data_IF_564435627635
#
_entry.id   IF_564435627635
#
_cell.length_a   1.000
_cell.length_b   1.000
_cell.length_c   1.000
_cell.angle_alpha   90.00
_cell.angle_beta   90.00
_cell.angle_gamma   90.00
#
_symmetry.space_group_name_H-M   'P 1'
#
loop_
_entity.id
_entity.type
_entity.pdbx_description
1 polymer ?
#
# COMPACT_ATOMS: atom_id res chain seq x y z
N UNK A 1 -11.88 -57.83 -9.45
CA UNK A 1 -11.36 -56.69 -10.44
C UNK A 1 -12.41 -55.54 -9.80
N UNK A 2 -12.07 -54.61 -8.80
CA UNK A 2 -13.27 -54.09 -8.26
C UNK A 2 -12.48 -52.60 -8.39
N UNK A 3 -13.42 -51.65 -9.17
CA UNK A 3 -12.33 -50.01 -10.05
C UNK A 3 -12.68 -49.61 -8.62
N UNK A 4 -11.13 -48.63 -8.02
CA UNK A 4 -11.44 -48.09 -6.92
C UNK A 4 -12.10 -46.85 -7.24
N UNK A 5 -13.04 -46.35 -6.87
CA UNK A 5 -13.37 -45.16 -7.38
C UNK A 5 -12.47 -43.95 -6.17
N UNK A 6 -12.45 -42.71 -7.49
CA UNK A 6 -11.76 -41.34 -7.10
C UNK A 6 -12.10 -41.21 -5.49
N UNK A 7 -11.38 -41.43 -4.71
CA UNK A 7 -12.00 -40.79 -3.41
C UNK A 7 -12.06 -39.19 -3.52
N UNK A 8 -13.13 -38.77 -2.89
CA UNK A 8 -13.17 -37.53 -2.29
C UNK A 8 -12.31 -36.44 -2.14
N UNK A 9 -11.10 -37.09 -2.13
CA UNK A 9 -9.89 -36.47 -1.61
C UNK A 9 -9.23 -35.84 -2.77
N UNK A 10 -9.79 -35.29 -3.79
CA UNK A 10 -8.92 -34.50 -5.21
C UNK A 10 -9.13 -32.78 -4.30
N UNK A 11 -9.72 -32.60 -2.88
CA UNK A 11 -9.00 -31.21 -2.43
C UNK A 11 -7.61 -30.96 -2.79
N UNK A 12 -7.28 -29.82 -3.68
CA UNK A 12 -5.95 -29.39 -3.99
C UNK A 12 -5.26 -29.66 -2.94
N UNK A 13 -4.24 -30.57 -2.63
CA UNK A 13 -2.92 -30.68 -1.66
C UNK A 13 -2.37 -28.96 -2.21
N UNK A 14 -2.43 -28.13 -0.89
CA UNK A 14 -2.23 -26.56 -1.50
C UNK A 14 -0.98 -26.70 -0.81
N UNK A 15 0.35 -26.55 -1.90
CA UNK A 15 1.68 -26.36 -0.76
C UNK A 15 2.25 -25.64 -0.05
N UNK A 16 1.01 -24.30 0.56
CA UNK A 16 1.09 -23.45 1.36
C UNK A 16 0.09 -24.06 2.25
N UNK A 17 0.10 -23.48 3.91
CA UNK A 17 -0.88 -23.12 4.25
C UNK A 17 -1.73 -22.20 4.03
N UNK A 18 -3.44 -22.59 5.02
CA UNK A 18 -4.09 -21.34 4.47
C UNK A 18 -4.17 -20.03 5.16
N UNK A 19 -3.21 -19.91 5.94
CA UNK A 19 -3.04 -18.63 7.02
C UNK A 19 -1.81 -17.50 6.18
N UNK A 20 -0.73 -18.90 5.35
CA UNK A 20 -0.21 -17.85 4.67
C UNK A 20 -0.50 -17.26 3.26
N UNK A 21 -1.63 -18.04 2.91
CA UNK A 21 -2.21 -17.44 1.30
C UNK A 21 -3.33 -16.64 1.86
N UNK A 22 -3.35 -16.43 3.20
CA UNK A 22 -4.52 -15.18 3.39
C UNK A 22 -3.77 -14.26 3.60
N UNK A 23 -2.44 -14.58 4.51
CA UNK A 23 -1.86 -12.81 4.46
C UNK A 23 -1.32 -12.40 3.47
N UNK A 24 -1.20 -13.33 2.22
CA UNK A 24 -0.77 -13.16 1.10
C UNK A 24 -1.52 -11.88 0.33
N UNK A 25 -2.76 -12.55 0.25
CA UNK A 25 -3.96 -11.55 -0.43
C UNK A 25 -3.96 -10.24 0.35
N UNK A 26 -3.97 -10.54 2.00
CA UNK A 26 -4.02 -9.07 2.64
C UNK A 26 -3.12 -8.41 2.17
N UNK A 27 -1.78 -8.57 2.39
CA UNK A 27 -0.68 -7.98 1.85
C UNK A 27 -0.92 -7.48 0.76
N UNK A 28 -1.49 -8.10 -0.39
CA UNK A 28 -1.53 -7.10 -1.73
C UNK A 28 -2.34 -6.45 -1.71
N UNK A 29 -3.75 -6.33 -1.17
CA UNK A 29 -4.81 -5.22 -0.59
C UNK A 29 -4.40 -4.33 -0.03
N UNK A 30 -3.59 -4.68 1.45
CA UNK A 30 -3.23 -3.52 1.88
C UNK A 30 -2.27 -2.52 1.35
N UNK A 31 -1.13 -2.90 0.78
CA UNK A 31 -0.19 -2.47 0.00
C UNK A 31 -0.54 -1.70 -1.55
N UNK A 32 -1.88 -2.28 -2.14
CA UNK A 32 -2.46 -1.46 -2.86
C UNK A 32 -3.21 -0.36 -2.37
N UNK A 33 -3.57 -0.46 -1.71
CA UNK A 33 -4.59 0.73 -0.53
C UNK A 33 -3.35 1.79 0.03
N UNK A 34 -2.26 1.19 -0.08
CA UNK A 34 -1.50 1.97 1.13
C UNK A 34 -0.58 3.01 -0.32
N UNK A 35 -0.62 2.27 -1.15
CA UNK A 35 -0.04 3.58 -2.37
C UNK A 35 -0.74 4.01 -3.00
N UNK A 36 -2.16 3.76 -3.43
CA UNK A 36 -3.28 5.00 -3.84
C UNK A 36 -3.43 5.86 -2.50
N UNK A 37 -3.50 5.69 -1.05
CA UNK A 37 -3.78 6.79 -0.17
C UNK A 37 -2.68 7.72 -0.07
N UNK A 38 -1.50 7.15 -0.38
CA UNK A 38 0.39 7.88 -0.28
C UNK A 38 0.22 8.35 -1.58
N UNK A 39 -0.68 8.53 -2.83
CA UNK A 39 -0.53 8.90 -3.80
C UNK A 39 -1.64 10.37 -3.56
N UNK A 40 -3.04 10.29 -2.81
CA UNK A 40 -3.59 11.45 -2.31
C UNK A 40 -2.89 12.24 -1.19
N UNK A 41 -1.83 12.03 -0.47
CA UNK A 41 -1.41 12.77 0.42
C UNK A 41 -0.33 13.47 -0.38
N UNK A 42 0.09 12.25 -1.33
CA UNK A 42 1.26 13.23 -2.38
C UNK A 42 0.67 14.45 -3.33
N UNK A 43 -0.69 14.80 -3.16
CA UNK A 43 -1.83 15.11 -4.23
C UNK A 43 -1.87 16.99 -3.30
N UNK A 44 -1.38 16.81 -1.99
CA UNK A 44 -1.80 17.69 -1.63
C UNK A 44 -0.43 18.70 -1.77
N UNK A 45 0.88 18.24 -1.97
CA UNK A 45 2.16 18.77 -2.08
C UNK A 45 2.06 18.11 -3.25
N UNK A 46 2.31 18.16 -4.51
CA UNK A 46 2.99 17.24 -5.76
C UNK A 46 4.36 17.37 -6.26
N UNK A 47 5.50 17.79 -4.71
CA UNK A 47 6.48 18.03 -5.05
C UNK A 47 7.44 17.36 -4.12
N UNK A 48 8.24 17.30 -4.56
CA UNK A 48 9.99 16.32 -3.57
C UNK A 48 11.10 16.72 -3.96
N UNK A 49 11.52 17.29 -2.51
CA UNK A 49 12.65 17.93 -2.72
C UNK A 49 13.72 16.36 -1.95
N UNK A 50 15.53 17.21 -2.35
CA UNK A 50 16.45 16.40 -1.72
C UNK A 50 17.21 17.04 -1.41
N UNK A 51 16.67 18.87 -0.98
CA UNK A 51 17.16 19.93 0.14
C UNK A 51 16.33 20.52 0.49
N UNK A 52 16.75 21.00 1.68
CA UNK A 52 16.25 22.11 2.99
C UNK A 52 15.64 23.00 2.57
N UNK A 53 15.82 23.52 1.58
CA UNK A 53 15.44 24.77 1.17
C UNK A 53 14.28 24.59 0.37
N UNK A 54 14.00 23.88 0.26
CA UNK A 54 13.17 23.49 -0.94
C UNK A 54 12.46 24.52 -2.42
N UNK A 55 13.86 25.48 -2.82
CA UNK A 55 13.51 26.16 -3.52
C UNK A 55 13.13 26.06 -4.74
N UNK A 56 11.80 26.36 -4.86
CA UNK A 56 11.17 26.58 -6.77
C UNK A 56 11.92 26.51 -7.82
N UNK A 57 11.75 24.97 -8.43
CA UNK A 57 13.17 25.30 -9.64
C UNK A 57 14.14 23.91 -9.44
N UNK A 58 14.05 23.69 -7.97
CA UNK A 58 14.94 22.74 -7.01
C UNK A 58 14.37 21.53 -6.98
N UNK A 59 12.94 21.29 -7.45
CA UNK A 59 12.73 19.79 -7.41
C UNK A 59 13.43 18.71 -8.12
N UNK A 60 13.26 17.27 -7.05
CA UNK A 60 13.72 16.63 -7.76
C UNK A 60 12.92 15.75 -8.37
N UNK A 61 11.69 15.51 -7.84
CA UNK A 61 10.28 15.01 -8.40
C UNK A 61 9.17 16.25 -8.51
N UNK A 62 8.46 16.57 -9.62
CA UNK A 62 7.28 16.97 -9.99
C UNK A 62 6.49 16.06 -10.50
N UNK A 63 5.01 15.76 -9.63
CA UNK A 63 3.98 14.99 -9.79
C UNK A 63 2.65 15.66 -10.37
N UNK A 64 2.75 17.30 -10.82
CA UNK A 64 1.59 17.86 -11.00
C UNK A 64 2.25 18.49 -12.11
N UNK A 65 1.47 19.38 -13.08
CA UNK A 65 1.56 20.33 -14.82
C UNK A 65 1.50 21.70 -13.82
N UNK A 66 1.10 21.83 -12.53
CA UNK A 66 0.84 23.33 -12.34
C UNK A 66 1.99 24.21 -12.34
N UNK A 67 1.83 25.44 -13.19
CA UNK A 67 3.14 26.00 -12.77
C UNK A 67 2.95 26.81 -11.30
N UNK A 68 4.19 27.32 -10.61
CA UNK A 68 3.99 28.14 -9.89
C UNK A 68 3.84 29.45 -10.06
N UNK A 69 3.40 30.04 -9.34
CA UNK A 69 3.06 31.44 -9.85
C UNK A 69 4.51 32.34 -9.48
N UNK A 70 5.06 32.73 -10.20
CA UNK A 70 6.29 34.19 -9.88
C UNK A 70 5.56 35.48 -10.27
N UNK A 71 4.49 36.04 -10.11
CA UNK A 71 3.83 36.99 -10.14
C UNK A 71 3.00 37.77 -9.17
N UNK A 72 2.85 36.45 -7.87
CA UNK A 72 1.94 36.78 -7.07
C UNK A 72 2.26 35.58 -5.79
N UNK A 73 2.15 36.57 -4.17
CA UNK A 73 2.71 35.40 -3.56
C UNK A 73 1.15 33.96 -3.51
N UNK A 74 1.98 32.85 -3.17
CA UNK A 74 1.09 31.57 -2.99
C UNK A 74 1.69 31.36 -1.50
N UNK A 75 0.55 29.81 -1.72
CA UNK A 75 0.38 29.07 -0.50
C UNK A 75 0.17 27.59 -0.72
N UNK A 76 1.20 27.10 0.10
CA UNK A 76 0.85 25.07 -0.51
C UNK A 76 -0.08 24.45 -1.25
N UNK A 77 -1.51 25.29 -0.38
CA UNK A 77 -2.86 24.97 -0.95
C UNK A 77 -2.82 25.40 -2.35
N UNK A 78 -2.63 26.33 -2.75
CA UNK A 78 -2.54 26.39 -4.22
C UNK A 78 -1.27 25.70 -5.08
N UNK A 79 -1.06 24.81 -4.76
CA UNK A 79 -0.44 23.52 -5.10
C UNK A 79 -1.24 22.31 -5.55
N UNK A 80 -1.98 21.79 -4.81
CA UNK A 80 -2.94 20.73 -4.25
C UNK A 80 -3.29 20.47 -5.93
N UNK A 81 -3.72 19.24 -6.35
CA UNK A 81 -4.18 18.59 -7.47
C UNK A 81 -4.70 17.50 -6.90
N UNK A 82 -5.74 17.20 -8.00
CA UNK A 82 -6.49 15.96 -7.79
C UNK A 82 -5.89 15.14 -8.58
N UNK A 83 -5.35 13.65 -8.05
CA UNK A 83 -5.09 12.67 -9.29
C UNK A 83 -6.56 11.69 -9.45
N UNK A 84 -6.25 10.78 -10.66
CA UNK A 84 -7.49 9.65 -10.98
C UNK A 84 -7.69 9.01 -10.25
N UNK A 85 -9.10 8.87 -9.83
CA UNK A 85 -9.67 7.65 -8.98
C UNK A 85 -8.97 6.33 -8.74
N UNK A 86 -8.35 6.08 -10.37
CA UNK A 86 -7.38 4.45 -10.49
C UNK A 86 -5.95 4.80 -9.62
N UNK A 87 -4.98 5.77 -9.72
CA UNK A 87 -4.04 6.09 -8.90
C UNK A 87 -4.13 6.44 -7.36
N UNK A 88 -5.38 7.16 -7.08
CA UNK A 88 -5.82 7.53 -5.80
C UNK A 88 -6.67 6.97 -5.03
N UNK A 89 -7.09 6.84 -3.81
CA UNK A 89 -8.26 6.44 -2.82
C UNK A 89 -9.16 8.32 -3.17
N UNK A 90 -9.95 7.84 -2.78
CA UNK A 90 -11.48 8.86 -2.04
C UNK A 90 -10.89 9.72 -1.14
N UNK A 91 -10.12 10.93 -1.54
CA UNK A 91 -9.89 12.35 -0.83
C UNK A 91 -10.31 13.62 -1.52
N UNK A 92 -9.77 13.08 -3.27
CA UNK A 92 -10.68 14.45 -4.32
C UNK A 92 -9.71 15.71 -3.45
N UNK A 93 -8.33 15.53 -3.17
CA UNK A 93 -7.40 16.88 -2.25
C UNK A 93 -7.75 17.43 -1.10
N UNK A 94 -8.74 16.36 -0.63
CA UNK A 94 -8.58 16.54 1.18
C UNK A 94 -7.43 16.04 1.63
N UNK A 95 -5.96 16.59 2.23
CA UNK A 95 -5.17 16.05 2.38
C UNK A 95 -5.89 15.47 4.40
N UNK A 96 -6.81 15.79 4.60
CA UNK A 96 -7.19 15.37 5.81
C UNK A 96 -7.50 13.72 5.94
N UNK A 97 -8.54 13.37 4.94
CA UNK A 97 -8.93 12.38 4.79
C UNK A 97 -8.00 11.59 3.80
N UNK A 98 -7.06 11.86 3.08
CA UNK A 98 -6.15 11.18 2.79
C UNK A 98 -5.51 10.36 3.90
N UNK A 99 -4.68 10.92 4.60
CA UNK A 99 -4.18 11.07 6.00
C UNK A 99 -4.45 9.75 6.75
N UNK A 100 -6.36 9.95 6.85
CA UNK A 100 -7.13 8.94 7.44
C UNK A 100 -7.40 7.51 7.09
N UNK A 101 -6.66 7.52 5.76
CA UNK A 101 -7.45 6.41 4.89
C UNK A 101 -5.91 5.71 4.94
N UNK A 102 -4.54 6.55 4.84
CA UNK A 102 -3.35 5.90 4.74
C UNK A 102 -2.82 5.28 6.75
N UNK A 103 -3.40 5.73 7.21
CA UNK A 103 -2.75 5.42 8.46
C UNK A 103 -4.04 4.10 8.92
N UNK A 104 -5.34 4.14 8.06
CA UNK A 104 -6.14 3.09 8.78
C UNK A 104 -5.88 1.81 8.16
N UNK A 105 -5.27 2.11 6.90
CA UNK A 105 -4.90 0.82 5.87
C UNK A 105 -3.30 0.43 6.55
N UNK A 106 -2.25 0.98 7.13
CA UNK A 106 -1.43 0.81 7.28
C UNK A 106 -1.33 0.34 8.87
N UNK A 107 -2.40 0.69 9.48
CA UNK A 107 -2.70 -0.50 10.52
C UNK A 107 -3.31 -1.72 10.41
N UNK A 108 -4.06 -1.72 9.43
CA UNK A 108 -4.67 -2.92 9.02
C UNK A 108 -3.53 -3.70 8.33
N UNK A 109 -2.61 -2.96 7.88
CA UNK A 109 -1.29 -4.12 7.32
C UNK A 109 -0.55 -4.58 8.40
N UNK A 110 -0.52 -3.53 9.07
CA UNK A 110 0.64 -3.96 10.22
C UNK A 110 0.21 -5.00 10.86
N UNK A 111 -1.26 -5.22 11.31
CA UNK A 111 -1.94 -5.87 12.23
C UNK A 111 -1.99 -7.47 11.42
N UNK A 112 -2.47 -7.46 10.33
CA UNK A 112 -1.76 -8.58 8.87
C UNK A 112 -0.24 -9.22 9.44
N UNK A 113 0.74 -8.65 9.47
CA UNK A 113 1.87 -9.11 9.32
C UNK A 113 2.34 -9.26 10.98
N UNK A 114 1.83 -8.79 11.81
CA UNK A 114 1.92 -9.32 13.07
C UNK A 114 1.50 -10.47 13.43
N UNK A 115 -0.16 -10.79 13.42
CA UNK A 115 -0.46 -12.23 13.16
C UNK A 115 -0.03 -12.97 12.08
N UNK A 116 0.69 -12.68 11.14
CA UNK A 116 1.54 -13.15 10.30
C UNK A 116 2.77 -14.01 10.69
N UNK A 117 3.85 -13.40 11.62
CA UNK A 117 4.82 -13.66 11.95
C UNK A 117 4.15 -14.25 13.70
N UNK A 118 2.98 -13.98 14.16
CA UNK A 118 2.69 -15.13 15.10
C UNK A 118 2.50 -16.30 14.61
N UNK A 119 1.85 -16.28 13.81
CA UNK A 119 1.30 -17.60 13.40
C UNK A 119 2.49 -18.62 12.85
N UNK A 120 3.54 -17.60 12.10
CA UNK A 120 4.71 -18.50 11.88
C UNK A 120 5.27 -18.85 12.69
N UNK A 121 5.92 -18.13 14.10
CA UNK A 121 6.91 -18.70 15.27
C UNK A 121 5.90 -19.84 16.10
N UNK A 122 4.77 -19.79 15.91
CA UNK A 122 3.80 -20.48 16.87
C UNK A 122 3.31 -21.94 16.30
N UNK A 123 3.57 -21.87 14.74
CA UNK A 123 3.31 -22.77 14.14
C UNK A 123 4.46 -23.60 14.11
N UNK A 124 4.27 -24.86 13.01
CA UNK A 124 5.94 -25.94 12.31
C UNK A 124 5.94 -25.09 11.29
N UNK A 125 5.70 -23.72 10.40
CA UNK A 125 6.06 -23.76 9.44
C UNK A 125 7.12 -22.43 9.27
N UNK A 126 7.64 -21.99 10.39
CA UNK A 126 9.04 -21.42 10.43
C UNK A 126 10.16 -22.51 10.01
N UNK A 127 9.62 -23.62 10.59
CA UNK A 127 11.08 -25.00 10.08
C UNK A 127 11.40 -24.88 8.53
N UNK A 128 10.39 -24.40 8.07
CA UNK A 128 10.62 -24.22 6.35
C UNK A 128 11.65 -22.97 5.95
N UNK A 129 12.18 -22.01 6.76
CA UNK A 129 12.52 -20.80 6.56
C UNK A 129 14.31 -21.07 7.34
N UNK A 130 14.60 -22.22 7.64
CA UNK A 130 16.02 -22.60 8.27
C UNK A 130 16.57 -23.92 7.21
N UNK A 131 17.97 -23.79 6.74
CA UNK A 131 17.91 -24.31 5.87
C UNK A 131 18.64 -25.25 6.50
N UNK A 132 18.47 -26.64 6.26
CA UNK A 132 18.63 -27.92 6.85
C UNK A 132 20.02 -28.44 5.79
#
# INVERSE_FOLDING_TARGET
MAARLPGKGALMELDYPLFVRVAHVFNILFISLMMRSGMEILSSFPKLYLNDDCRPGSEWLRLSRKKTPTDRPWIGLDEEVTFPAVVSLPGKGELGLARHWHFAVAMGWMLTGVIYVALLLFGSQWQRLVPT
#
